data_IF_619005544059
#
_entry.id   IF_619005544059
#
_cell.length_a   1.000
_cell.length_b   1.000
_cell.length_c   1.000
_cell.angle_alpha   90.00
_cell.angle_beta   90.00
_cell.angle_gamma   90.00
#
_symmetry.space_group_name_H-M   'P 1'
#
loop_
_entity.id
_entity.type
_entity.pdbx_description
1 polymer ?
#
# COMPACT_ATOMS: atom_id res chain seq x y z
N UNK A 1 15.61 8.20 22.90
CA UNK A 1 14.51 9.75 23.18
C UNK A 1 13.09 9.07 21.80
N UNK A 2 11.91 9.96 22.16
CA UNK A 2 11.06 9.61 21.13
C UNK A 2 11.71 10.32 19.59
N UNK A 3 10.90 9.66 18.41
CA UNK A 3 11.25 9.63 17.27
C UNK A 3 10.58 10.11 16.27
N UNK A 4 9.11 9.53 16.48
CA UNK A 4 8.12 9.97 16.14
C UNK A 4 6.53 10.21 16.97
N UNK A 5 5.68 11.01 16.74
CA UNK A 5 4.06 10.47 17.02
C UNK A 5 3.07 10.62 16.23
N UNK A 6 2.25 9.81 15.96
CA UNK A 6 0.75 9.80 15.87
C UNK A 6 -0.14 9.54 16.59
N UNK A 7 -1.50 9.87 16.20
CA UNK A 7 -2.59 9.46 16.76
C UNK A 7 -2.97 7.74 16.14
N UNK A 8 -4.05 7.40 17.22
CA UNK A 8 -4.18 5.91 16.75
C UNK A 8 -5.84 5.71 16.48
N UNK A 9 -5.50 5.25 14.93
CA UNK A 9 -6.82 5.47 14.06
C UNK A 9 -7.36 6.72 13.28
N UNK A 10 -6.69 7.49 13.32
CA UNK A 10 -7.54 8.80 12.64
C UNK A 10 -7.35 8.87 11.11
N UNK A 11 -6.76 8.26 10.24
CA UNK A 11 -6.76 8.05 9.18
C UNK A 11 -7.74 8.59 8.11
N UNK A 12 -7.75 9.43 7.27
CA UNK A 12 -9.15 10.22 6.87
C UNK A 12 -9.89 11.02 7.32
N UNK A 13 -9.53 11.96 8.53
CA UNK A 13 -10.17 12.94 9.43
C UNK A 13 -9.73 13.81 9.52
N UNK A 14 -10.09 14.99 9.59
CA UNK A 14 -9.57 16.18 8.72
C UNK A 14 -9.00 17.22 9.39
N UNK A 15 -8.93 16.38 10.97
CA UNK A 15 -8.20 17.16 12.12
C UNK A 15 -7.35 16.32 12.34
N UNK A 16 -6.71 15.21 12.27
CA UNK A 16 -5.85 14.10 13.17
C UNK A 16 -5.54 13.02 12.20
N UNK A 17 -5.76 13.34 10.80
CA UNK A 17 -5.18 12.44 9.73
C UNK A 17 -3.78 12.69 9.25
N UNK A 18 -2.69 12.41 10.20
CA UNK A 18 -1.61 13.00 10.32
C UNK A 18 -0.48 12.57 11.18
N UNK A 19 0.67 12.68 10.82
CA UNK A 19 1.95 12.39 12.56
C UNK A 19 2.58 13.44 12.19
N UNK A 20 3.97 13.12 13.45
CA UNK A 20 5.23 13.89 13.49
C UNK A 20 6.38 13.07 13.45
N UNK A 21 7.53 12.87 12.33
CA UNK A 21 8.42 12.31 12.25
C UNK A 21 10.00 13.10 12.43
N UNK A 22 10.88 12.51 13.00
CA UNK A 22 11.88 13.02 13.49
C UNK A 22 12.98 12.93 12.42
N UNK A 23 13.71 13.55 11.46
CA UNK A 23 14.97 13.12 10.50
C UNK A 23 16.06 13.20 11.41
N UNK A 24 15.90 11.76 12.16
CA UNK A 24 17.25 11.54 13.50
C UNK A 24 18.37 10.37 12.54
N UNK A 25 18.50 10.26 11.72
CA UNK A 25 19.53 9.43 11.08
C UNK A 25 19.63 9.56 9.68
N UNK A 26 21.05 9.59 9.09
CA UNK A 26 21.44 9.44 7.50
C UNK A 26 21.06 8.22 6.95
N UNK A 27 20.68 7.50 7.56
CA UNK A 27 20.07 6.32 7.09
C UNK A 27 18.56 6.50 6.87
N UNK A 28 18.55 6.75 5.04
CA UNK A 28 16.88 6.89 5.31
C UNK A 28 16.17 5.84 5.42
N UNK A 29 17.07 4.39 5.52
CA UNK A 29 15.84 3.17 5.93
C UNK A 29 15.07 3.54 7.04
N UNK A 30 16.03 3.77 8.12
CA UNK A 30 15.41 4.26 9.65
C UNK A 30 14.73 5.29 9.55
N UNK A 31 14.50 6.18 8.50
CA UNK A 31 13.82 7.18 9.25
C UNK A 31 12.28 7.03 8.31
N UNK A 32 12.80 6.25 7.28
CA UNK A 32 11.46 5.69 6.44
C UNK A 32 10.72 4.90 7.27
N UNK A 33 11.14 3.76 8.18
CA UNK A 33 10.60 2.99 9.35
C UNK A 33 9.79 3.28 10.40
N UNK A 34 10.81 4.85 10.54
CA UNK A 34 9.90 5.53 11.94
C UNK A 34 8.71 6.31 10.96
N UNK A 35 8.70 6.79 9.99
CA UNK A 35 7.14 7.27 9.17
C UNK A 35 7.17 6.28 8.67
N UNK A 36 7.03 5.02 8.18
CA UNK A 36 5.76 4.19 8.24
C UNK A 36 5.11 3.31 9.63
N UNK A 37 5.95 3.83 10.70
CA UNK A 37 5.87 3.44 12.02
C UNK A 37 3.96 4.48 12.52
N UNK A 38 4.37 5.60 12.47
CA UNK A 38 4.03 6.59 12.78
C UNK A 38 2.09 6.62 11.60
N UNK A 39 2.98 6.51 10.26
CA UNK A 39 1.61 5.96 9.49
C UNK A 39 0.57 4.71 9.84
N UNK A 40 1.26 3.70 10.39
CA UNK A 40 0.91 2.39 11.17
C UNK A 40 -0.50 2.96 12.46
N UNK A 41 -0.14 3.53 13.33
CA UNK A 41 -0.98 4.17 14.59
C UNK A 41 -2.11 4.90 13.47
N UNK A 42 -1.78 6.17 12.86
CA UNK A 42 -2.82 7.08 11.70
C UNK A 42 -3.57 5.47 11.35
N UNK A 43 -3.05 4.14 10.58
CA UNK A 43 -4.19 2.75 9.97
C UNK A 43 -4.74 2.09 11.62
N UNK A 44 -4.47 2.78 12.80
CA UNK A 44 -5.29 2.31 13.59
C UNK A 44 -4.28 0.70 14.44
N UNK A 45 -3.24 0.73 14.04
CA UNK A 45 -2.29 -0.45 14.41
C UNK A 45 -1.62 -0.18 15.89
N UNK A 46 -1.36 -1.27 16.69
CA UNK A 46 -0.52 -0.92 17.85
C UNK A 46 0.68 -1.23 18.08
N UNK A 47 1.44 -0.96 18.75
CA UNK A 47 3.16 -1.62 19.41
C UNK A 47 2.65 -3.39 19.18
N UNK A 48 3.85 -3.95 18.64
CA UNK A 48 4.13 -5.54 18.78
C UNK A 48 4.29 -6.06 20.11
N UNK A 49 3.70 -6.75 20.77
CA UNK A 49 3.82 -7.70 21.30
C UNK A 49 4.50 -8.67 21.59
N UNK A 50 5.16 -9.63 22.52
CA UNK A 50 5.57 -10.98 22.28
C UNK A 50 5.39 -11.89 21.64
N UNK A 51 3.96 -11.66 21.67
CA UNK A 51 3.17 -12.75 20.71
C UNK A 51 2.96 -12.74 19.46
N UNK A 52 3.05 -11.21 19.09
CA UNK A 52 2.84 -11.03 17.78
C UNK A 52 4.25 -11.76 16.72
N UNK A 53 3.93 -12.53 15.87
CA UNK A 53 4.74 -13.26 14.33
C UNK A 53 5.43 -11.78 13.82
N UNK A 54 6.44 -12.38 13.77
CA UNK A 54 7.13 -11.29 12.45
C UNK A 54 7.99 -11.68 12.10
N UNK A 55 8.09 -11.95 10.53
CA UNK A 55 9.21 -12.36 9.34
C UNK A 55 10.59 -12.33 9.61
N UNK A 56 11.07 -10.89 10.29
CA UNK A 56 11.96 -10.28 10.71
C UNK A 56 11.97 -10.16 12.18
N UNK A 57 13.52 -10.03 12.58
CA UNK A 57 13.92 -9.87 14.14
C UNK A 57 13.00 -8.60 14.67
N UNK A 58 12.86 -7.94 13.89
CA UNK A 58 12.10 -6.72 14.26
C UNK A 58 11.19 -6.36 13.38
N UNK A 59 9.51 -5.65 13.58
CA UNK A 59 8.62 -5.67 12.55
C UNK A 59 9.14 -4.01 12.85
N UNK A 60 7.75 -3.23 11.82
CA UNK A 60 7.69 -1.93 11.99
C UNK A 60 7.12 -1.35 13.61
N UNK A 61 6.50 -2.28 13.75
CA UNK A 61 5.44 -1.26 15.21
C UNK A 61 6.03 -2.07 16.02
N UNK A 62 7.40 -2.51 16.16
CA UNK A 62 7.84 -2.82 17.50
C UNK A 62 8.24 -1.35 18.56
N UNK A 63 8.05 -1.58 19.95
CA UNK A 63 7.84 -0.71 20.65
C UNK A 63 8.87 0.63 20.50
N UNK A 64 10.02 -0.20 20.55
CA UNK A 64 10.97 0.93 20.65
C UNK A 64 12.33 0.95 19.36
N UNK A 65 12.62 2.14 18.68
CA UNK A 65 13.64 2.49 17.71
C UNK A 65 14.95 1.10 18.18
N UNK A 66 15.21 0.77 16.43
CA UNK A 66 16.44 -0.09 16.77
C UNK A 66 17.90 0.69 15.53
N UNK A 67 18.79 0.02 15.21
CA UNK A 67 19.73 0.23 14.13
C UNK A 67 19.21 -0.64 12.96
N UNK A 68 18.22 -1.27 13.03
CA UNK A 68 17.26 -1.37 12.12
C UNK A 68 16.48 -1.47 11.19
N UNK A 69 16.47 -1.48 9.57
CA UNK A 69 15.28 -0.96 8.62
C UNK A 69 14.76 -1.59 8.74
N UNK A 70 13.83 -2.33 9.53
CA UNK A 70 12.53 -3.34 9.13
C UNK A 70 11.77 -2.71 8.36
N UNK A 71 11.50 -3.91 7.04
CA UNK A 71 10.37 -3.80 6.09
C UNK A 71 9.05 -4.44 6.19
N UNK A 72 8.88 -5.31 7.09
CA UNK A 72 7.75 -6.01 7.37
C UNK A 72 6.74 -5.81 8.75
N UNK A 73 5.85 -6.09 8.28
CA UNK A 73 4.41 -6.07 9.29
C UNK A 73 4.37 -6.99 9.91
N UNK A 74 4.23 -6.53 11.28
CA UNK A 74 3.76 -8.01 12.44
C UNK A 74 2.49 -9.09 11.70
N UNK A 75 2.16 -10.04 12.25
CA UNK A 75 0.98 -10.64 12.19
C UNK A 75 -0.41 -10.10 12.65
N UNK A 76 0.07 -9.25 13.76
CA UNK A 76 -0.83 -8.36 14.82
C UNK A 76 -1.27 -7.16 14.30
N UNK A 77 0.02 -6.69 13.51
CA UNK A 77 0.09 -4.96 12.70
C UNK A 77 -1.33 -5.22 11.35
N UNK A 78 -1.14 -6.12 10.77
CA UNK A 78 -1.90 -6.99 9.67
C UNK A 78 -3.02 -7.11 10.49
N UNK A 79 -3.49 -7.89 11.16
CA UNK A 79 -4.94 -8.00 11.68
C UNK A 79 -5.86 -6.67 12.33
N UNK A 80 -4.76 -5.64 12.34
CA UNK A 80 -5.43 -4.31 13.23
C UNK A 80 -5.47 -3.80 11.89
N UNK A 81 -4.94 -3.56 10.88
CA UNK A 81 -5.40 -3.32 9.14
C UNK A 81 -6.45 -3.62 9.06
N UNK A 82 -6.73 -4.84 8.85
CA UNK A 82 -7.74 -5.65 8.05
C UNK A 82 -9.25 -4.95 9.21
N UNK A 83 -9.10 -4.98 10.57
CA UNK A 83 -10.33 -4.58 11.34
C UNK A 83 -10.52 -2.99 11.16
N UNK A 84 -8.98 -2.22 11.00
CA UNK A 84 -9.12 -0.92 10.48
C UNK A 84 -10.25 -0.49 9.01
N UNK A 85 -10.30 -1.59 8.43
CA UNK A 85 -10.55 -1.30 7.08
C UNK A 85 -11.80 -1.92 6.80
N UNK A 86 -12.27 -2.92 7.68
CA UNK A 86 -13.73 -3.49 7.75
C UNK A 86 -14.36 -2.70 8.99
N UNK A 87 -14.19 -1.95 9.94
CA UNK A 87 -14.97 -0.57 10.10
C UNK A 87 -15.22 0.26 8.94
N UNK A 88 -14.33 0.91 7.91
CA UNK A 88 -14.63 1.66 7.16
C UNK A 88 -13.93 2.60 7.32
N UNK A 89 -12.25 2.86 8.40
CA UNK A 89 -11.70 3.98 8.19
C UNK A 89 -10.59 3.96 7.09
N UNK A 90 -10.73 3.27 5.65
CA UNK A 90 -10.61 3.67 4.84
C UNK A 90 -10.93 4.68 3.76
N UNK A 91 -12.34 5.02 4.33
CA UNK A 91 -13.38 5.76 3.26
C UNK A 91 -12.57 6.68 2.02
N UNK A 92 -11.55 7.46 2.90
CA UNK A 92 -10.59 8.61 1.72
C UNK A 92 -9.46 7.77 0.97
N UNK A 93 -9.54 6.87 1.07
CA UNK A 93 -8.40 5.73 0.63
C UNK A 93 -8.59 4.81 -0.70
N UNK A 94 -10.15 4.87 -1.11
CA UNK A 94 -10.70 3.96 -1.85
C UNK A 94 -10.47 4.49 -3.74
N UNK A 95 -10.21 5.70 -3.82
CA UNK A 95 -10.03 6.98 -4.94
C UNK A 95 -8.09 6.75 -5.00
N UNK A 96 -8.11 6.23 -6.55
CA UNK A 96 -6.56 6.10 -7.22
C UNK A 96 -6.24 7.69 -7.19
N UNK A 97 -5.15 8.41 -6.80
CA UNK A 97 -5.03 9.83 -7.07
C UNK A 97 -4.32 9.47 -8.65
N UNK A 98 -4.68 10.63 -8.97
CA UNK A 98 -4.51 11.22 -10.45
C UNK A 98 -3.03 11.60 -11.18
N UNK A 99 -2.27 11.95 -10.04
CA UNK A 99 -0.86 12.71 -10.11
C UNK A 99 -0.45 12.44 -8.96
N UNK A 100 0.67 11.84 -8.98
CA UNK A 100 2.06 11.58 -7.21
C UNK A 100 3.09 12.51 -7.39
N UNK A 101 4.20 12.41 -8.32
CA UNK A 101 5.39 12.94 -8.75
C UNK A 101 5.28 13.91 -9.91
N UNK A 102 6.91 14.48 -10.34
CA UNK A 102 6.91 15.26 -11.59
C UNK A 102 7.53 13.98 -12.38
N UNK A 103 7.87 12.99 -11.66
CA UNK A 103 9.09 11.87 -12.24
C UNK A 103 8.28 10.52 -11.91
N UNK A 104 7.75 10.19 -13.39
CA UNK A 104 7.40 8.42 -13.32
C UNK A 104 8.73 7.75 -12.80
N UNK A 105 7.79 6.35 -12.23
CA UNK A 105 9.09 5.62 -11.48
C UNK A 105 8.10 4.18 -11.83
N UNK A 106 8.55 3.54 -12.45
CA UNK A 106 8.11 2.38 -13.03
C UNK A 106 8.53 1.03 -11.45
N UNK A 107 7.26 0.52 -11.34
CA UNK A 107 7.52 -0.23 -10.61
C UNK A 107 7.01 -0.29 -8.62
N UNK A 108 6.71 1.18 -8.73
CA UNK A 108 5.36 1.96 -7.55
C UNK A 108 4.17 1.90 -7.45
N UNK A 109 3.68 1.00 -8.25
CA UNK A 109 2.72 0.57 -8.32
C UNK A 109 1.35 1.37 -8.99
N UNK A 110 2.07 2.70 -9.60
CA UNK A 110 0.98 3.65 -10.40
C UNK A 110 0.84 3.62 -11.80
N UNK A 111 0.12 3.82 -12.73
CA UNK A 111 0.48 4.00 -14.06
C UNK A 111 0.55 5.36 -14.36
N UNK A 112 1.53 5.49 -14.38
CA UNK A 112 2.17 7.04 -14.94
C UNK A 112 2.56 7.45 -16.08
N UNK A 113 2.54 8.35 -16.46
CA UNK A 113 2.75 9.07 -17.92
C UNK A 113 4.18 8.23 -18.76
N UNK A 114 3.77 7.30 -19.65
CA UNK A 114 4.95 6.48 -20.57
C UNK A 114 4.56 5.37 -19.81
N UNK A 115 3.79 4.49 -19.54
CA UNK A 115 3.41 3.18 -18.48
C UNK A 115 2.30 2.70 -19.32
N UNK A 116 1.93 1.67 -19.65
CA UNK A 116 0.91 0.85 -19.83
C UNK A 116 0.10 -0.23 -18.63
N UNK A 117 1.20 -0.51 -17.90
CA UNK A 117 1.36 -0.85 -16.12
C UNK A 117 2.02 -0.73 -15.59
N UNK A 118 1.54 -0.85 -14.20
CA UNK A 118 2.42 -0.76 -12.97
C UNK A 118 2.30 -1.73 -11.75
N UNK A 119 2.99 -3.10 -12.04
CA UNK A 119 2.33 -4.08 -10.82
C UNK A 119 3.01 -3.88 -9.37
N UNK A 120 4.21 -2.81 -9.47
CA UNK A 120 4.67 -2.72 -8.04
C UNK A 120 6.17 -3.36 -8.70
N UNK A 121 7.27 -3.31 -7.52
CA UNK A 121 8.01 -4.24 -7.59
C UNK A 121 8.85 -5.60 -8.19
N UNK A 122 9.67 -5.91 -9.41
CA UNK A 122 9.75 -6.84 -9.57
C UNK A 122 9.68 -8.06 -9.10
N UNK A 123 10.39 -8.47 -8.24
CA UNK A 123 9.84 -9.34 -6.91
C UNK A 123 9.05 -9.75 -6.28
N UNK A 124 8.03 -8.66 -6.67
CA UNK A 124 6.62 -8.78 -5.92
C UNK A 124 5.18 -8.61 -6.70
N UNK A 125 5.93 -8.69 -8.26
CA UNK A 125 4.84 -8.79 -9.40
C UNK A 125 4.06 -9.94 -9.90
N UNK A 126 3.08 -10.41 -9.47
CA UNK A 126 2.30 -11.55 -9.96
C UNK A 126 1.93 -11.19 -10.93
N UNK A 127 1.52 -10.30 -11.89
CA UNK A 127 0.70 -9.88 -12.89
C UNK A 127 1.05 -10.57 -13.92
N UNK A 128 0.89 -11.39 -14.60
CA UNK A 128 0.54 -12.28 -16.00
C UNK A 128 1.02 -10.94 -17.54
N UNK A 129 0.10 -9.87 -17.07
CA UNK A 129 0.20 -8.70 -18.35
C UNK A 129 1.03 -8.15 -18.13
N UNK A 130 1.56 -7.68 -17.35
CA UNK A 130 2.54 -6.74 -17.07
C UNK A 130 3.83 -7.02 -16.83
N UNK A 131 4.98 -5.94 -18.04
CA UNK A 131 6.14 -6.58 -17.52
C UNK A 131 6.86 -5.66 -16.69
N UNK A 132 7.00 -6.09 -15.77
CA UNK A 132 7.31 -5.07 -14.74
C UNK A 132 8.40 -4.65 -14.49
N UNK A 133 9.59 -4.54 -15.83
CA UNK A 133 10.75 -4.24 -15.96
C UNK A 133 10.77 -2.95 -16.82
N UNK A 134 9.79 -2.55 -17.10
CA UNK A 134 9.69 -1.57 -18.11
C UNK A 134 8.56 -1.23 -18.49
N UNK A 135 7.14 -1.64 -17.30
CA UNK A 135 6.18 -0.68 -16.96
C UNK A 135 5.01 -1.17 -18.44
N UNK A 136 5.35 -2.22 -18.92
CA UNK A 136 4.64 -2.13 -20.49
C UNK A 136 4.31 -3.57 -20.63
N UNK A 137 2.68 -3.40 -21.09
CA UNK A 137 2.10 -4.74 -21.28
C UNK A 137 2.97 -5.78 -21.96
N UNK A 138 2.58 -7.26 -21.98
CA UNK A 138 3.08 -7.81 -22.96
C UNK A 138 2.46 -7.94 -24.06
N UNK A 139 2.65 -8.68 -25.09
CA UNK A 139 2.48 -8.22 -26.86
C UNK A 139 1.27 -8.92 -26.93
N UNK A 140 0.38 -9.92 -26.01
CA UNK A 140 -0.04 -10.27 -26.07
C UNK A 140 -2.13 -9.82 -25.50
N UNK A 141 -1.35 -8.90 -24.46
CA UNK A 141 -2.20 -8.25 -23.67
C UNK A 141 -2.43 -7.28 -23.98
N UNK A 142 -3.95 -6.36 -23.49
CA UNK A 142 -4.89 -5.37 -23.98
C UNK A 142 -4.85 -4.83 -22.41
N UNK A 143 -4.79 -5.07 -21.70
CA UNK A 143 -4.75 -4.94 -20.27
C UNK A 143 -4.54 -5.40 -19.61
N UNK A 144 -3.92 -5.14 -18.19
CA UNK A 144 -3.54 -5.76 -17.23
C UNK A 144 -4.16 -5.17 -15.34
N UNK A 145 -4.81 -4.10 -15.61
CA UNK A 145 -5.09 -3.57 -14.47
C UNK A 145 -6.49 -2.97 -14.59
N UNK A 146 -7.14 -2.50 -13.60
CA UNK A 146 -8.54 -2.07 -13.70
C UNK A 146 -9.61 -3.60 -13.31
N UNK A 147 -10.49 -3.32 -12.93
CA UNK A 147 -11.80 -3.91 -12.63
C UNK A 147 -13.03 -4.65 -14.10
N UNK A 148 -12.47 -4.27 -15.27
CA UNK A 148 -12.90 -4.33 -16.36
C UNK A 148 -11.51 -5.61 -16.90
N UNK A 149 -10.61 -5.53 -16.40
CA UNK A 149 -9.52 -6.42 -17.13
C UNK A 149 -10.21 -8.13 -16.21
N UNK A 150 -9.90 -8.98 -17.51
CA UNK A 150 -9.25 -10.25 -17.06
C UNK A 150 -7.86 -10.43 -16.58
N UNK A 151 -7.51 -10.60 -15.92
CA UNK A 151 -6.16 -10.83 -15.46
C UNK A 151 -6.05 -12.27 -15.69
N UNK A 152 -6.49 -13.48 -16.01
CA UNK A 152 -5.81 -14.66 -16.81
C UNK A 152 -5.65 -14.51 -18.40
N UNK A 153 -6.72 -13.35 -19.23
CA UNK A 153 -6.55 -13.52 -20.52
C UNK A 153 -6.20 -12.19 -20.87
N UNK A 154 -6.02 -11.71 -19.92
CA UNK A 154 -5.16 -9.75 -20.03
C UNK A 154 -5.88 -9.34 -21.48
N UNK A 155 -7.49 -9.53 -21.37
CA UNK A 155 -8.24 -9.02 -22.41
C UNK A 155 -9.25 -8.31 -21.38
N UNK A 156 -10.17 -7.03 -22.04
CA UNK A 156 -10.91 -6.54 -21.21
C UNK A 156 -12.45 -7.45 -21.17
N UNK A 157 -13.10 -8.04 -20.12
CA UNK A 157 -14.41 -8.84 -19.99
C UNK A 157 -15.33 -8.12 -20.59
N UNK A 158 -16.21 -9.26 -21.38
CA UNK A 158 -17.06 -8.98 -21.47
C UNK A 158 -18.29 -8.39 -20.99
N UNK A 159 -19.04 -7.47 -21.71
CA UNK A 159 -19.98 -6.62 -21.50
C UNK A 159 -21.22 -7.87 -20.97
N UNK A 160 -21.70 -7.83 -19.75
CA UNK A 160 -22.63 -9.05 -19.33
C UNK A 160 -22.06 -10.23 -18.81
N UNK A 161 -20.83 -10.47 -18.73
CA UNK A 161 -20.04 -11.43 -17.61
C UNK A 161 -20.37 -11.25 -16.34
N UNK A 162 -21.19 -12.07 -15.72
CA UNK A 162 -21.73 -11.98 -13.97
C UNK A 162 -20.82 -11.71 -13.35
N UNK A 163 -20.28 -10.94 -12.91
CA UNK A 163 -20.20 -10.78 -11.12
C UNK A 163 -19.92 -8.68 -11.35
N UNK A 164 -20.56 -7.79 -11.58
CA UNK A 164 -21.04 -6.74 -11.25
C UNK A 164 -22.49 -6.29 -11.24
N UNK A 165 -22.62 -6.16 -10.30
CA UNK A 165 -24.14 -6.17 -10.02
C UNK A 165 -24.56 -4.64 -10.04
N UNK A 166 -24.73 -4.09 -11.54
CA UNK A 166 -25.08 -2.93 -12.21
C UNK A 166 -26.62 -3.19 -11.63
N UNK A 167 -27.05 -2.85 -10.86
CA UNK A 167 -28.33 -2.24 -10.53
C UNK A 167 -28.53 -0.75 -11.06
N UNK A 168 -28.72 -0.46 -11.73
CA UNK A 168 -29.04 1.23 -12.51
C UNK A 168 -30.57 1.28 -11.77
N UNK A 169 -30.64 1.85 -10.82
CA UNK A 169 -31.78 2.17 -10.22
C UNK A 169 -32.11 3.99 -11.16
N UNK A 170 -33.16 3.67 -12.08
CA UNK A 170 -33.31 4.73 -12.63
C UNK A 170 -34.91 4.95 -11.86
#
# INVERSE_FOLDING_TARGET
GVVGKALKGPICTFEFSGGVSMDHSSVVGLVATTVAHEMGHNFGMEHDSSDCQCPDERCIMAPSSSSMSPTHWSVCSLEYLALAFEHGMDYCLRNKPTKLFDSPVCGNGFVEVGEQCDCGLKDHCDNPCCNANTCMLFSNASCATGECCDLKTCRPKTVGGSNGHFELNV
#
